data_IF_979828711715
#
_entry.id   IF_979828711715
#
_cell.length_a   1.000
_cell.length_b   1.000
_cell.length_c   1.000
_cell.angle_alpha   90.00
_cell.angle_beta   90.00
_cell.angle_gamma   90.00
#
_symmetry.space_group_name_H-M   'P 1'
#
loop_
_entity.id
_entity.type
_entity.pdbx_description
1 polymer ?
#
# COMPACT_ATOMS: atom_id res chain seq x y z
N UNK A 1 13.23 -28.04 26.62
CA UNK A 1 12.23 -27.26 26.98
C UNK A 1 12.57 -25.78 26.69
N UNK A 2 12.33 -25.81 25.16
CA UNK A 2 10.88 -24.90 25.05
C UNK A 2 11.73 -23.28 25.26
N UNK A 3 12.07 -22.61 24.53
CA UNK A 3 10.43 -21.58 23.41
C UNK A 3 10.91 -21.74 22.35
N UNK A 4 10.27 -21.79 21.27
CA UNK A 4 10.74 -20.95 19.96
C UNK A 4 10.72 -20.38 19.67
N UNK A 5 11.74 -19.46 18.64
CA UNK A 5 11.38 -18.30 18.07
C UNK A 5 11.02 -17.82 16.71
N UNK A 6 10.11 -18.73 16.71
CA UNK A 6 8.97 -18.90 15.47
C UNK A 6 8.05 -18.03 15.09
N UNK A 7 7.44 -16.78 15.87
CA UNK A 7 6.21 -16.28 15.65
C UNK A 7 6.30 -14.83 15.43
N UNK A 8 7.12 -14.29 14.74
CA UNK A 8 7.49 -12.53 14.16
C UNK A 8 7.75 -12.41 12.46
N UNK A 9 7.91 -14.40 11.82
CA UNK A 9 7.82 -14.28 10.70
C UNK A 9 6.51 -14.47 9.66
N UNK A 10 5.30 -13.75 10.40
CA UNK A 10 4.21 -14.75 9.64
C UNK A 10 3.37 -13.14 9.12
N UNK A 11 3.51 -11.83 9.74
CA UNK A 11 2.39 -10.91 9.01
C UNK A 11 2.97 -10.04 8.21
N UNK A 12 4.43 -9.87 8.71
CA UNK A 12 5.54 -9.15 7.36
C UNK A 12 5.83 -9.70 6.28
N UNK A 13 5.74 -11.11 6.30
CA UNK A 13 5.94 -11.94 4.88
C UNK A 13 4.69 -11.85 3.97
N UNK A 14 3.73 -12.02 4.93
CA UNK A 14 2.25 -11.90 4.14
C UNK A 14 2.03 -10.12 3.45
N UNK A 15 2.27 -9.57 3.94
CA UNK A 15 2.17 -8.02 3.86
C UNK A 15 3.18 -7.50 2.63
N UNK A 16 4.45 -7.90 2.27
CA UNK A 16 5.02 -8.36 1.26
C UNK A 16 4.48 -8.71 0.23
N UNK A 17 3.94 -9.72 0.19
CA UNK A 17 3.39 -10.68 -0.94
C UNK A 17 2.39 -9.84 -1.24
N UNK A 18 1.61 -9.10 -0.26
CA UNK A 18 0.38 -8.22 -0.91
C UNK A 18 0.51 -6.94 -1.67
N UNK A 19 1.93 -6.44 -0.94
CA UNK A 19 2.69 -5.38 -2.02
C UNK A 19 2.94 -5.84 -3.32
N UNK A 20 3.64 -6.35 -3.12
CA UNK A 20 4.56 -7.62 -4.57
C UNK A 20 3.22 -7.90 -5.42
N UNK A 21 1.68 -8.02 -4.80
CA UNK A 21 0.39 -8.16 -5.39
C UNK A 21 -0.23 -6.98 -6.38
N UNK A 22 0.18 -6.16 -5.38
CA UNK A 22 -0.32 -4.73 -5.84
C UNK A 22 0.75 -4.34 -7.11
N UNK A 23 1.68 -4.46 -7.08
CA UNK A 23 3.03 -3.87 -7.97
C UNK A 23 3.03 -4.91 -9.15
N UNK A 24 2.06 -5.73 -8.66
CA UNK A 24 2.17 -6.90 -10.26
C UNK A 24 0.72 -6.51 -10.95
N UNK A 25 -0.15 -5.53 -10.09
CA UNK A 25 -1.59 -5.44 -10.67
C UNK A 25 -1.10 -3.79 -11.42
N UNK A 26 -0.56 -3.14 -10.75
CA UNK A 26 -0.25 -1.69 -11.39
C UNK A 26 1.10 -1.66 -12.65
N UNK A 27 1.76 -2.49 -12.63
CA UNK A 27 2.72 -2.77 -13.88
C UNK A 27 2.67 -2.06 -15.29
N UNK A 28 1.50 -2.49 -15.33
CA UNK A 28 1.13 -1.40 -16.81
C UNK A 28 0.47 -0.05 -16.85
N UNK A 29 0.79 0.63 -15.28
CA UNK A 29 1.08 2.10 -15.39
C UNK A 29 1.60 3.03 -15.49
N UNK A 30 2.92 2.33 -15.65
CA UNK A 30 4.81 2.80 -16.03
C UNK A 30 4.56 3.60 -14.65
N UNK A 31 5.15 4.76 -14.95
CA UNK A 31 5.72 6.26 -14.10
C UNK A 31 4.15 6.17 -12.86
N UNK A 32 3.30 5.91 -13.22
CA UNK A 32 2.45 6.02 -12.04
C UNK A 32 1.70 4.89 -11.15
N UNK A 33 2.44 3.95 -11.58
CA UNK A 33 2.17 2.51 -10.98
C UNK A 33 2.57 2.77 -9.39
N UNK A 34 1.82 1.93 -8.51
CA UNK A 34 3.09 1.46 -7.26
C UNK A 34 3.65 0.39 -7.34
N UNK A 35 4.97 0.77 -6.92
CA UNK A 35 6.40 0.03 -7.37
C UNK A 35 6.87 -0.07 -5.84
N UNK A 36 7.72 -1.23 -5.65
CA UNK A 36 8.61 -1.19 -4.42
C UNK A 36 9.22 -0.25 -3.83
N UNK A 37 10.23 0.75 -5.11
CA UNK A 37 10.73 2.03 -4.46
C UNK A 37 9.82 2.48 -3.65
N UNK A 38 8.49 3.03 -4.71
CA UNK A 38 7.34 4.11 -4.47
C UNK A 38 7.03 3.85 -3.01
N UNK A 39 6.47 2.61 -2.34
CA UNK A 39 6.13 2.25 -1.67
C UNK A 39 6.79 2.24 -0.50
N UNK A 40 8.02 1.97 -0.60
CA UNK A 40 9.48 1.95 0.61
C UNK A 40 9.43 3.13 0.97
N UNK A 41 9.63 4.57 -0.32
CA UNK A 41 9.89 5.84 0.05
C UNK A 41 8.67 6.79 0.67
N UNK A 42 7.38 6.37 1.04
CA UNK A 42 6.24 6.70 1.29
C UNK A 42 6.18 5.97 2.44
N UNK A 43 6.30 4.70 2.98
CA UNK A 43 6.70 3.96 3.96
C UNK A 43 7.38 5.14 5.06
N UNK A 44 8.69 5.25 4.59
CA UNK A 44 9.89 6.13 5.43
C UNK A 44 9.09 7.19 5.59
N UNK A 45 8.33 8.17 4.69
CA UNK A 45 8.15 9.65 4.80
C UNK A 45 7.19 9.31 5.84
N UNK A 46 6.28 8.46 5.90
CA UNK A 46 4.99 8.43 6.78
C UNK A 46 5.45 7.90 8.44
N UNK A 47 6.55 7.31 8.58
CA UNK A 47 6.93 7.03 9.42
C UNK A 47 7.77 8.28 10.08
N UNK A 48 8.41 9.10 9.43
CA UNK A 48 9.06 10.20 9.56
C UNK A 48 8.27 11.30 10.07
N UNK A 49 7.32 11.19 9.64
CA UNK A 49 6.29 12.09 9.75
C UNK A 49 5.58 11.59 11.06
N UNK A 50 4.38 10.61 11.23
CA UNK A 50 4.41 10.24 12.74
C UNK A 50 5.27 10.53 13.45
N UNK A 51 6.51 10.04 13.59
CA UNK A 51 7.78 10.58 14.75
C UNK A 51 7.16 11.82 15.12
N UNK A 52 6.88 12.86 14.28
CA UNK A 52 7.11 14.56 14.96
C UNK A 52 5.67 15.03 15.03
N UNK A 53 4.24 13.97 14.80
CA UNK A 53 3.12 14.36 14.80
C UNK A 53 2.55 13.41 15.91
N UNK A 54 2.60 12.28 15.80
CA UNK A 54 1.95 11.39 16.54
C UNK A 54 2.38 10.47 17.34
N UNK A 55 3.79 10.54 17.72
CA UNK A 55 4.40 9.30 18.28
C UNK A 55 4.33 8.09 18.73
N UNK A 56 2.82 8.14 19.60
CA UNK A 56 2.29 7.23 20.35
C UNK A 56 2.03 6.03 19.19
N UNK A 57 1.58 6.33 17.80
CA UNK A 57 0.64 5.35 17.10
C UNK A 57 2.29 4.12 16.75
N UNK A 58 3.39 4.92 16.91
CA UNK A 58 4.46 3.54 16.40
C UNK A 58 4.87 2.87 17.51
N UNK A 59 4.22 2.95 18.57
CA UNK A 59 4.17 1.85 19.50
C UNK A 59 3.55 0.44 19.10
N UNK A 60 2.32 0.61 17.78
CA UNK A 60 2.05 -0.19 16.79
C UNK A 60 3.05 -1.08 15.77
N UNK A 61 3.91 -2.11 15.38
CA UNK A 61 4.16 -2.20 14.51
C UNK A 61 3.27 -2.22 13.27
N UNK A 62 2.63 -2.33 13.50
CA UNK A 62 1.03 -2.31 12.23
C UNK A 62 1.12 -1.67 11.29
N UNK A 63 1.64 -0.48 12.15
CA UNK A 63 1.10 1.50 11.73
C UNK A 63 1.83 1.12 10.49
N UNK A 64 3.58 0.74 10.21
CA UNK A 64 4.22 0.67 9.02
C UNK A 64 3.39 -0.35 7.97
N UNK A 65 2.83 -1.31 8.18
CA UNK A 65 2.59 -2.38 7.66
C UNK A 65 1.01 -1.90 6.65
N UNK A 66 0.74 -0.41 7.69
CA UNK A 66 -0.55 0.13 7.00
C UNK A 66 -0.18 1.30 5.28
N UNK A 67 1.03 1.63 5.84
CA UNK A 67 1.58 2.84 5.29
C UNK A 67 2.06 2.21 3.85
N UNK A 68 2.26 0.68 3.80
CA UNK A 68 2.83 -0.04 2.87
C UNK A 68 1.90 -0.56 1.94
N UNK A 69 0.17 -0.88 2.69
CA UNK A 69 -0.71 -1.49 1.76
C UNK A 69 -1.63 -0.40 1.74
N UNK A 70 -1.38 0.97 1.71
CA UNK A 70 -2.32 2.37 1.75
C UNK A 70 -3.19 2.17 0.32
N UNK A 71 -2.43 1.90 -0.73
CA UNK A 71 -3.08 1.54 -1.79
C UNK A 71 -3.53 0.53 -2.22
N UNK A 72 -3.26 -0.49 -1.71
CA UNK A 72 -4.16 -2.18 -1.40
C UNK A 72 -5.48 -2.20 -2.61
N UNK A 73 -6.23 -1.56 -2.16
CA UNK A 73 -7.47 -1.42 -2.72
C UNK A 73 -8.09 -0.91 -4.13
N UNK A 74 -7.01 -0.62 -4.85
CA UNK A 74 -6.62 -0.58 -6.06
C UNK A 74 -6.88 -1.63 -6.80
N UNK A 75 -6.50 -2.49 -6.38
CA UNK A 75 -6.95 -3.95 -7.04
C UNK A 75 -8.14 -4.15 -7.51
N UNK A 76 -9.38 -3.12 -6.49
CA UNK A 76 -10.62 -3.71 -7.23
C UNK A 76 -11.17 -2.37 -8.13
N UNK A 77 -9.96 -1.37 -8.36
CA UNK A 77 -10.48 -0.44 -9.44
C UNK A 77 -10.62 -0.88 -11.03
N UNK A 78 -11.72 -0.77 -11.82
CA UNK A 78 -11.16 -1.33 -12.94
C UNK A 78 -10.27 -0.79 -14.10
N UNK A 79 -9.36 -1.81 -14.56
CA UNK A 79 -8.63 -1.32 -15.03
C UNK A 79 -8.16 -0.56 -16.42
N UNK A 80 -9.37 -0.58 -16.76
CA UNK A 80 -9.78 0.08 -18.12
C UNK A 80 -9.37 1.82 -17.64
N UNK A 81 -9.80 1.56 -16.25
CA UNK A 81 -10.04 3.16 -15.75
C UNK A 81 -8.84 3.44 -14.90
N UNK A 82 -7.73 2.48 -14.71
CA UNK A 82 -6.38 2.94 -14.25
C UNK A 82 -5.22 3.07 -14.98
N UNK A 83 -5.50 2.22 -16.37
CA UNK A 83 -4.36 2.36 -17.67
C UNK A 83 -5.30 3.44 -18.60
N UNK A 84 -5.92 4.65 -18.32
CA UNK A 84 -6.87 4.89 -19.29
C UNK A 84 -5.42 6.03 -19.70
N UNK A 85 -5.06 6.08 -21.33
CA UNK A 85 -4.57 7.04 -21.82
C UNK A 85 -5.24 8.61 -21.56
N UNK A 86 -4.61 9.44 -21.07
CA UNK A 86 -4.94 10.67 -20.92
C UNK A 86 -6.07 11.25 -19.64
N UNK A 87 -6.90 12.40 -19.72
CA UNK A 87 -7.23 12.69 -18.49
C UNK A 87 -8.64 11.53 -17.82
N UNK A 88 -8.96 11.55 -16.68
CA UNK A 88 -9.73 10.72 -16.34
C UNK A 88 -11.08 11.75 -16.06
N UNK A 89 -12.42 10.94 -16.50
CA UNK A 89 -13.64 11.59 -16.35
C UNK A 89 -13.85 12.03 -15.16
N UNK A 90 -15.51 12.80 -15.00
CA UNK A 90 -15.48 13.07 -12.79
C UNK A 90 -16.23 11.21 -12.83
N UNK A 91 -16.28 10.46 -13.20
CA UNK A 91 -17.21 9.22 -12.84
C UNK A 91 -16.41 8.05 -12.48
N UNK A 92 -14.65 7.98 -13.54
CA UNK A 92 -14.04 7.31 -13.48
C UNK A 92 -12.47 7.85 -12.36
N UNK A 93 -12.99 9.20 -11.86
CA UNK A 93 -12.29 9.82 -10.73
C UNK A 93 -12.91 9.38 -9.62
N UNK A 94 -14.01 9.13 -9.48
CA UNK A 94 -14.97 8.52 -8.70
C UNK A 94 -14.97 7.05 -7.94
N UNK A 95 -15.12 6.42 -9.12
CA UNK A 95 -14.26 4.78 -9.13
C UNK A 95 -12.90 4.87 -8.54
N UNK A 96 -11.93 5.83 -8.74
CA UNK A 96 -10.74 5.52 -8.20
C UNK A 96 -10.84 5.89 -6.77
N UNK A 97 -11.59 6.91 -6.36
CA UNK A 97 -11.51 7.42 -5.07
C UNK A 97 -12.46 6.56 -3.89
N UNK A 98 -12.58 5.03 -4.85
CA UNK A 98 -13.03 4.18 -3.89
C UNK A 98 -12.35 3.09 -3.15
N UNK A 99 -10.76 3.25 -4.12
CA UNK A 99 -9.52 2.27 -3.36
C UNK A 99 -9.34 1.92 -1.80
N UNK A 100 -9.74 3.32 -1.43
CA UNK A 100 -9.41 3.62 0.29
C UNK A 100 -10.49 2.29 1.43
N UNK A 101 -11.58 2.52 0.34
CA UNK A 101 -12.73 1.75 1.19
C UNK A 101 -12.60 0.45 0.97
N UNK A 102 -12.23 0.15 -0.55
CA UNK A 102 -12.06 -1.13 -0.74
C UNK A 102 -10.74 -2.03 -0.28
N UNK A 103 -9.49 -1.37 0.40
CA UNK A 103 -8.44 -1.87 1.52
C UNK A 103 -9.02 -1.98 2.63
#
# INVERSE_FOLDING_TARGET
>A
MTLQAEAVSDGASTVEALSRALELHDYRRGEFGETAAHTERVTRLAVALAERVVPELLLDPQLAFGFRLHDIGMIGIPSSTLIKPGPLSPTEVDEIREHPWLG
#
